data_IF_071936838835
#
_entry.id   IF_071936838835
#
_cell.length_a   1.000
_cell.length_b   1.000
_cell.length_c   1.000
_cell.angle_alpha   90.00
_cell.angle_beta   90.00
_cell.angle_gamma   90.00
#
_symmetry.space_group_name_H-M   'P 1'
#
loop_
_entity.id
_entity.type
_entity.pdbx_description
1 polymer ?
#
# COMPACT_ATOMS: atom_id res chain seq x y z
N UNK A 1 24.63 28.13 44.47
CA UNK A 1 24.18 26.52 43.92
C UNK A 1 23.07 26.49 43.78
N UNK A 2 22.15 26.54 43.14
CA UNK A 2 20.60 26.43 42.85
C UNK A 2 20.44 26.21 41.43
N UNK A 3 21.18 25.63 40.61
CA UNK A 3 20.84 25.72 39.42
C UNK A 3 20.53 24.21 38.58
N UNK A 4 21.35 23.18 39.65
CA UNK A 4 21.21 22.20 38.86
C UNK A 4 19.82 21.07 38.97
N UNK A 5 19.15 21.47 40.27
CA UNK A 5 18.05 20.64 40.77
C UNK A 5 17.10 20.91 39.78
N UNK A 6 16.76 22.13 39.76
CA UNK A 6 15.33 22.80 38.43
C UNK A 6 15.94 22.14 37.23
N UNK A 7 17.02 21.93 36.70
CA UNK A 7 17.44 20.99 35.38
C UNK A 7 16.95 19.59 35.37
N UNK A 8 17.28 18.97 36.17
CA UNK A 8 16.82 17.51 36.76
C UNK A 8 15.21 17.16 36.63
N UNK A 9 14.30 18.13 37.22
CA UNK A 9 13.13 18.12 37.65
C UNK A 9 12.27 18.43 35.92
N UNK A 10 13.27 19.26 35.63
CA UNK A 10 12.21 19.60 33.39
C UNK A 10 12.24 18.01 32.85
N UNK A 11 13.71 17.37 33.25
CA UNK A 11 13.91 16.30 32.51
C UNK A 11 12.98 15.27 32.76
N UNK A 12 12.88 15.11 34.27
CA UNK A 12 11.86 13.87 34.38
C UNK A 12 10.09 14.20 34.29
N UNK A 13 10.22 15.45 34.09
CA UNK A 13 8.49 16.01 33.75
C UNK A 13 8.39 15.38 32.40
N UNK A 14 9.65 16.01 31.62
CA UNK A 14 9.66 15.99 29.90
C UNK A 14 9.45 14.21 29.99
N UNK A 15 10.16 13.61 30.51
CA UNK A 15 9.85 11.85 30.58
C UNK A 15 8.97 11.10 30.48
N UNK A 16 8.24 11.77 31.69
CA UNK A 16 7.00 11.15 32.30
C UNK A 16 5.75 11.30 31.11
N UNK A 17 5.98 12.81 31.13
CA UNK A 17 5.10 13.45 29.53
C UNK A 17 5.15 12.43 27.90
N UNK A 18 6.81 12.09 28.40
CA UNK A 18 6.77 11.54 27.01
C UNK A 18 5.98 10.08 27.10
N UNK A 19 6.35 9.21 28.35
CA UNK A 19 6.09 7.78 28.39
C UNK A 19 4.24 8.40 28.56
N UNK A 20 3.63 8.98 28.70
CA UNK A 20 2.33 8.97 28.98
C UNK A 20 1.79 9.15 27.18
N UNK A 21 2.95 10.16 26.18
CA UNK A 21 2.39 9.96 24.88
C UNK A 21 2.23 8.56 24.09
N UNK A 22 3.83 7.77 24.86
CA UNK A 22 3.82 6.54 24.49
C UNK A 22 2.91 5.46 24.43
N UNK A 23 2.34 5.67 25.75
CA UNK A 23 1.36 5.08 26.22
C UNK A 23 -0.36 5.24 25.72
N UNK A 24 0.20 6.43 25.14
CA UNK A 24 -1.29 6.77 24.61
C UNK A 24 -1.34 6.14 22.84
N UNK A 25 0.00 6.04 22.66
CA UNK A 25 0.39 5.63 21.08
C UNK A 25 0.01 4.21 21.18
N UNK A 26 0.24 3.67 22.39
CA UNK A 26 0.17 1.66 22.42
C UNK A 26 -1.36 1.85 22.80
N UNK A 27 -2.60 2.66 23.41
CA UNK A 27 -3.41 1.91 23.95
C UNK A 27 -4.30 2.79 22.68
N UNK A 28 -4.19 3.24 21.27
CA UNK A 28 -4.72 3.33 20.38
C UNK A 28 -4.24 1.60 19.70
N UNK A 29 -5.36 0.53 20.39
CA UNK A 29 -5.43 -1.13 20.22
C UNK A 29 -6.18 0.04 18.91
N UNK A 30 -5.74 -0.04 17.62
CA UNK A 30 -6.05 -0.20 16.46
C UNK A 30 -6.66 -1.51 16.38
N UNK A 31 -7.77 -1.19 16.56
CA UNK A 31 -8.83 -2.49 16.17
C UNK A 31 -8.54 -2.94 14.93
N UNK A 32 -7.28 -4.17 14.88
CA UNK A 32 -7.32 -4.66 13.48
C UNK A 32 -8.05 -5.51 13.54
N UNK A 33 -9.33 -5.45 12.98
CA UNK A 33 -10.36 -5.74 12.56
C UNK A 33 -9.91 -7.35 11.61
N UNK A 34 -10.38 -8.15 12.92
CA UNK A 34 -10.08 -9.55 12.72
C UNK A 34 -9.53 -10.22 11.15
N UNK A 35 -10.83 -9.43 10.36
CA UNK A 35 -11.03 -10.02 9.05
C UNK A 35 -10.42 -8.70 7.44
N UNK A 36 -9.46 -7.80 8.15
CA UNK A 36 -8.09 -7.33 7.94
C UNK A 36 -7.08 -8.41 6.89
N UNK A 37 -7.13 -8.33 5.98
CA UNK A 37 -5.78 -9.14 5.80
C UNK A 37 -5.05 -8.20 4.74
N UNK A 38 -3.61 -8.80 4.28
CA UNK A 38 -2.63 -8.42 3.22
C UNK A 38 -2.95 -9.45 2.27
N UNK A 39 -2.87 -9.09 0.89
CA UNK A 39 -2.21 -9.97 -0.15
C UNK A 39 -0.86 -9.11 -0.87
N UNK A 40 -0.31 -9.89 -1.38
CA UNK A 40 0.99 -9.29 -1.92
C UNK A 40 1.63 -10.86 -2.93
N UNK A 41 1.47 -9.81 -4.15
CA UNK A 41 2.08 -10.45 -5.61
C UNK A 41 2.90 -9.98 -6.18
N UNK A 42 3.40 -10.58 -7.08
CA UNK A 42 4.69 -9.88 -8.40
C UNK A 42 4.40 -10.80 -9.69
N UNK A 43 3.86 -9.51 -10.49
CA UNK A 43 3.55 -9.89 -12.11
C UNK A 43 5.00 -9.41 -12.89
N UNK A 44 5.60 -10.06 -13.44
CA UNK A 44 6.81 -9.79 -14.48
C UNK A 44 6.14 -9.56 -15.81
N UNK A 45 6.29 -8.00 -15.98
CA UNK A 45 6.16 -7.54 -16.99
C UNK A 45 5.80 -6.04 -17.46
N UNK A 46 5.71 -5.08 -18.20
CA UNK A 46 4.77 -3.92 -18.21
C UNK A 46 3.64 -3.62 -18.18
N UNK A 47 3.03 -2.83 -17.69
CA UNK A 47 1.63 -2.25 -17.71
C UNK A 47 1.24 -1.10 -18.28
N UNK A 48 0.28 -0.77 -19.03
CA UNK A 48 0.25 0.34 -20.11
C UNK A 48 -0.90 1.28 -18.87
N UNK A 49 -0.26 2.81 -18.58
CA UNK A 49 -0.42 3.51 -17.42
C UNK A 49 -2.31 3.44 -17.29
N UNK A 50 -2.82 3.87 -19.00
CA UNK A 50 -4.39 3.31 -18.90
C UNK A 50 -4.82 2.04 -18.71
N UNK A 51 -4.30 1.06 -18.66
CA UNK A 51 -4.65 -0.13 -17.98
C UNK A 51 -4.73 -0.79 -16.68
N UNK A 52 -3.51 0.26 -16.15
CA UNK A 52 -3.25 0.26 -14.71
C UNK A 52 -4.84 1.08 -13.92
N UNK A 53 -4.43 2.52 -14.61
CA UNK A 53 -6.32 3.31 -14.18
C UNK A 53 -7.39 2.38 -14.01
N UNK A 54 -7.29 1.61 -15.18
CA UNK A 54 -8.92 0.76 -15.69
C UNK A 54 -8.53 -0.30 -14.10
N UNK A 55 -7.62 -1.05 -13.93
CA UNK A 55 -7.66 -2.21 -13.13
C UNK A 55 -8.10 -1.57 -11.61
N UNK A 56 -7.18 -0.10 -11.27
CA UNK A 56 -7.28 0.40 -9.62
C UNK A 56 -9.03 1.27 -9.57
N UNK A 57 -9.64 1.90 -10.76
CA UNK A 57 -10.91 1.98 -10.59
C UNK A 57 -11.84 0.57 -10.41
N UNK A 58 -11.46 -0.55 -11.32
CA UNK A 58 -12.02 -1.34 -10.92
C UNK A 58 -12.71 -2.33 -9.36
N UNK A 59 -11.01 -1.98 -8.86
CA UNK A 59 -10.48 -2.44 -7.63
C UNK A 59 -11.06 -1.41 -6.52
N UNK A 60 -10.86 -0.64 -6.59
CA UNK A 60 -11.25 0.51 -5.40
C UNK A 60 -13.05 1.09 -5.69
N UNK A 61 -13.19 1.57 -7.08
CA UNK A 61 -14.74 2.34 -7.12
C UNK A 61 -15.79 0.76 -7.05
N UNK A 62 -15.51 0.36 -8.00
CA UNK A 62 -16.98 -0.46 -9.12
C UNK A 62 -16.72 -1.95 -7.71
N UNK A 63 -16.00 -2.30 -7.08
CA UNK A 63 -15.46 -3.58 -6.50
C UNK A 63 -16.15 -4.64 -7.01
N UNK A 64 -15.86 -4.84 -7.94
CA UNK A 64 -16.57 -5.68 -8.53
C UNK A 64 -15.92 -7.53 -9.19
N UNK A 65 -15.02 -7.36 -8.20
CA UNK A 65 -13.86 -8.26 -7.67
C UNK A 65 -14.45 -8.71 -6.51
N UNK A 66 -14.91 -9.93 -6.63
CA UNK A 66 -15.35 -10.63 -5.95
C UNK A 66 -14.52 -12.10 -5.41
N UNK A 67 -14.45 -12.44 -4.14
CA UNK A 67 -13.89 -13.38 -3.94
C UNK A 67 -14.71 -14.98 -4.21
N UNK A 68 -13.96 -16.17 -3.99
CA UNK A 68 -14.04 -17.26 -4.45
C UNK A 68 -15.49 -17.61 -4.11
N UNK A 69 -15.94 -17.15 -2.62
CA UNK A 69 -17.42 -17.19 -2.31
C UNK A 69 -18.13 -15.94 -2.61
N UNK A 70 -18.07 -15.28 -3.42
CA UNK A 70 -18.95 -14.44 -3.67
C UNK A 70 -19.35 -13.37 -3.10
N UNK A 71 -18.04 -12.46 -1.86
CA UNK A 71 -18.32 -11.96 -0.93
C UNK A 71 -17.26 -10.65 -2.03
N UNK A 72 -17.79 -9.58 -1.79
CA UNK A 72 -16.98 -8.17 -2.64
C UNK A 72 -15.63 -7.70 -1.78
N UNK A 73 -15.00 -7.35 -2.50
CA UNK A 73 -13.35 -7.21 -1.54
C UNK A 73 -13.42 -6.07 -1.55
N UNK A 74 -12.87 -5.62 -0.36
CA UNK A 74 -12.43 -4.28 0.48
C UNK A 74 -11.62 -3.73 0.75
N UNK A 75 -11.09 -2.99 -0.74
CA UNK A 75 -9.50 -3.13 -0.35
C UNK A 75 -9.55 -1.36 0.41
N UNK A 76 -8.58 -1.69 1.61
CA UNK A 76 -8.45 -0.29 2.45
C UNK A 76 -7.20 0.51 1.95
N UNK A 77 -6.21 -0.42 1.58
CA UNK A 77 -5.04 0.76 1.27
C UNK A 77 -4.14 -0.79 0.38
N UNK A 78 -4.03 -0.06 -1.18
CA UNK A 78 -3.07 -0.27 -1.95
C UNK A 78 -1.89 0.43 -2.39
N UNK A 79 -0.61 -0.26 -2.13
CA UNK A 79 0.55 0.47 -2.79
C UNK A 79 1.63 -1.07 -3.34
N UNK A 80 1.70 0.26 -4.80
CA UNK A 80 2.65 -0.96 -5.24
C UNK A 80 3.82 -0.14 -6.00
N UNK A 81 4.89 -1.30 -6.70
CA UNK A 81 5.78 -0.60 -7.73
C UNK A 81 5.32 -1.18 -9.03
N UNK A 82 5.24 -0.21 -10.28
CA UNK A 82 4.63 -0.69 -11.14
C UNK A 82 6.02 -0.28 -12.32
N UNK A 83 5.89 -0.95 -13.19
CA UNK A 83 6.89 -1.19 -14.86
C UNK A 83 5.48 -0.48 -15.70
N UNK A 84 5.32 1.33 -15.97
CA UNK A 84 4.77 1.88 -17.06
C UNK A 84 5.72 1.55 -18.23
N UNK A 85 4.74 1.23 -19.74
CA UNK A 85 5.10 0.88 -20.75
C UNK A 85 5.89 2.07 -21.22
N UNK A 86 6.83 2.61 -21.79
CA UNK A 86 7.44 3.73 -22.04
C UNK A 86 7.94 4.27 -21.14
N UNK A 87 7.95 4.27 -20.12
CA UNK A 87 8.50 5.59 -18.49
C UNK A 87 9.60 4.08 -18.19
N UNK A 88 11.20 4.62 -18.19
CA UNK A 88 12.32 4.24 -17.78
C UNK A 88 12.68 4.18 -16.49
N UNK A 89 11.78 5.26 -15.93
CA UNK A 89 11.47 4.97 -13.86
C UNK A 89 10.73 3.94 -13.36
N UNK A 90 11.19 3.32 -12.01
CA UNK A 90 10.14 2.73 -11.41
C UNK A 90 9.06 3.92 -11.03
N UNK A 91 7.23 3.24 -11.43
CA UNK A 91 6.43 4.18 -10.76
C UNK A 91 5.97 3.70 -9.26
N UNK A 92 5.61 4.31 -8.13
CA UNK A 92 4.73 4.13 -7.32
C UNK A 92 3.54 4.43 -7.20
N UNK A 93 2.61 3.62 -7.58
CA UNK A 93 1.23 3.42 -7.27
C UNK A 93 1.06 3.33 -5.15
N UNK A 94 -0.56 4.31 -5.05
CA UNK A 94 -0.48 4.03 -3.90
C UNK A 94 -1.81 4.88 -3.56
N UNK A 95 -2.68 3.94 -2.93
CA UNK A 95 -4.29 4.11 -2.83
C UNK A 95 -4.77 3.85 -1.43
N UNK A 96 -5.54 4.74 -0.90
CA UNK A 96 -6.15 4.99 0.35
C UNK A 96 -7.69 4.74 0.26
N UNK A 97 -8.74 4.14 0.54
CA UNK A 97 -9.89 3.67 0.35
C UNK A 97 -10.29 4.27 -1.59
N UNK A 98 -10.75 5.44 -2.05
CA UNK A 98 -10.94 5.54 -3.34
C UNK A 98 -10.25 6.29 -4.42
N UNK A 99 -9.06 7.04 -3.39
CA UNK A 99 -8.25 7.48 -3.94
C UNK A 99 -7.11 6.70 -4.52
N UNK A 100 -6.13 7.25 -5.04
CA UNK A 100 -4.54 6.38 -5.69
C UNK A 100 -3.93 7.73 -6.15
N UNK A 101 -2.81 7.33 -6.13
CA UNK A 101 -1.95 8.53 -6.70
C UNK A 101 -1.02 7.51 -7.48
N UNK A 102 -0.22 8.48 -8.53
CA UNK A 102 1.01 7.69 -9.41
C UNK A 102 2.19 8.44 -9.27
N UNK A 103 3.00 8.67 -8.65
CA UNK A 103 4.04 8.63 -8.61
C UNK A 103 5.75 7.96 -9.25
N UNK A 104 6.51 9.21 -10.04
CA UNK A 104 7.19 8.70 -10.80
C UNK A 104 8.59 8.38 -9.54
N UNK A 105 9.33 7.66 -9.90
CA UNK A 105 10.53 7.42 -8.42
C UNK A 105 11.82 8.09 -9.48
N UNK A 106 13.06 7.94 -8.27
CA UNK A 106 14.28 8.67 -8.89
C UNK A 106 14.99 7.26 -9.60
N UNK A 107 14.36 5.88 -9.14
CA UNK A 107 14.56 5.09 -9.69
C UNK A 107 14.52 4.64 -11.18
N UNK A 108 15.68 4.32 -11.62
CA UNK A 108 15.81 3.70 -13.22
C UNK A 108 15.57 2.61 -13.24
N UNK A 109 14.74 1.64 -13.97
CA UNK A 109 14.94 0.47 -13.98
C UNK A 109 16.35 0.27 -14.79
N UNK A 110 17.01 -0.79 -15.01
CA UNK A 110 18.02 -1.11 -15.43
C UNK A 110 17.96 -1.69 -16.48
N UNK A 111 19.02 -1.63 -17.92
CA UNK A 111 18.19 -2.16 -19.07
C UNK A 111 18.44 -3.49 -19.27
N UNK A 112 18.76 -4.40 -18.15
CA UNK A 112 19.00 -5.70 -18.46
C UNK A 112 18.07 -6.35 -17.18
N UNK A 113 17.52 -5.55 -16.29
CA UNK A 113 16.41 -5.68 -15.24
C UNK A 113 14.70 -6.49 -15.61
N UNK A 114 14.92 -7.54 -15.18
CA UNK A 114 13.27 -7.70 -15.41
C UNK A 114 12.31 -6.92 -14.99
N UNK A 115 12.03 -6.01 -15.62
CA UNK A 115 10.46 -5.32 -15.46
C UNK A 115 9.48 -5.92 -14.55
N UNK A 116 9.48 -5.82 -13.31
CA UNK A 116 8.96 -6.71 -12.53
C UNK A 116 7.73 -5.59 -11.66
N UNK A 117 5.89 -5.95 -11.62
CA UNK A 117 5.19 -5.13 -11.00
C UNK A 117 5.39 -5.93 -9.76
N UNK A 118 5.03 -4.95 -8.46
CA UNK A 118 5.05 -5.47 -7.05
C UNK A 118 3.92 -4.67 -6.30
N UNK A 119 2.88 -5.34 -6.13
CA UNK A 119 1.53 -4.91 -5.74
C UNK A 119 1.16 -5.90 -4.17
N UNK A 120 0.82 -4.81 -3.23
CA UNK A 120 0.67 -4.75 -1.65
C UNK A 120 -0.77 -4.29 -1.51
N UNK A 121 -1.76 -5.01 -1.16
CA UNK A 121 -3.30 -4.93 -0.86
C UNK A 121 -3.32 -4.98 0.22
N UNK A 122 -4.12 -4.54 1.11
CA UNK A 122 -4.64 -4.41 2.66
C UNK A 122 -6.27 -4.24 2.74
N UNK A 123 -6.69 -4.78 3.18
CA UNK A 123 -8.55 -5.31 3.01
C UNK A 123 -9.25 -6.20 3.90
N UNK A 124 -10.28 -6.29 3.13
CA UNK A 124 -11.09 -7.43 3.86
C UNK A 124 -11.56 -8.39 2.72
N UNK A 125 -12.01 -9.71 3.08
CA UNK A 125 -11.83 -10.58 1.90
C UNK A 125 -11.41 -10.77 0.71
N UNK A 126 -10.19 -10.01 0.81
CA UNK A 126 -9.13 -10.11 -0.72
C UNK A 126 -8.98 -11.55 -0.96
N UNK A 127 -9.01 -12.32 -1.85
CA UNK A 127 -8.50 -12.91 -2.66
C UNK A 127 -7.33 -13.04 -3.69
N UNK A 128 -6.22 -12.90 -2.84
CA UNK A 128 -5.17 -13.50 -3.93
C UNK A 128 -4.96 -13.88 -5.20
N UNK A 129 -5.21 -14.69 -5.11
CA UNK A 129 -5.49 -15.27 -6.69
C UNK A 129 -6.62 -14.38 -8.20
N UNK A 130 -7.36 -14.60 -7.36
CA UNK A 130 -8.53 -13.65 -8.57
C UNK A 130 -7.73 -12.20 -8.36
N UNK A 131 -7.10 -11.78 -7.65
CA UNK A 131 -6.67 -9.99 -7.78
C UNK A 131 -5.22 -10.27 -8.95
N UNK A 132 -4.33 -11.31 -8.42
CA UNK A 132 -2.86 -11.25 -9.13
C UNK A 132 -3.76 -11.95 -10.63
N UNK A 133 -4.52 -12.44 -11.12
CA UNK A 133 -5.02 -13.22 -11.99
C UNK A 133 -5.35 -11.75 -13.15
N UNK A 134 -6.60 -10.97 -12.05
CA UNK A 134 -6.73 -9.98 -13.02
C UNK A 134 -6.05 -9.28 -13.47
N UNK A 135 -5.15 -8.90 -12.29
CA UNK A 135 -3.32 -7.79 -12.74
C UNK A 135 -2.91 -8.42 -13.94
N UNK A 136 -2.49 -9.64 -13.93
CA UNK A 136 -1.93 -10.59 -15.12
C UNK A 136 -2.84 -10.48 -16.02
N UNK A 137 -4.20 -10.87 -16.25
CA UNK A 137 -4.70 -9.98 -17.99
C UNK A 137 -4.47 -8.48 -17.83
N UNK A 138 -4.29 -7.78 -16.82
CA UNK A 138 -4.02 -6.35 -17.28
C UNK A 138 -3.14 -5.96 -17.59
N UNK A 139 -1.57 -6.85 -17.43
CA UNK A 139 -0.38 -6.47 -17.74
C UNK A 139 -0.42 -7.40 -19.30
N UNK A 140 -0.96 -8.58 -19.68
CA UNK A 140 -1.17 -9.14 -20.90
C UNK A 140 -1.82 -8.97 -21.85
N UNK A 141 -2.96 -7.83 -21.50
CA UNK A 141 -3.63 -7.64 -23.11
C UNK A 141 -2.31 -6.58 -23.73
N UNK A 142 -2.53 -7.50 -24.37
CA UNK A 142 -1.46 -6.81 -25.86
C UNK A 142 -2.91 -6.54 -26.39
N UNK A 143 -3.58 -4.81 -26.76
CA UNK A 143 -4.00 -4.60 -28.12
C UNK A 143 -3.93 -5.77 -29.19
#
# INVERSE_FOLDING_TARGET
>A
FRTINGLVKILETQRSSLRKKLEHVKTTHAHLDKGIITVTFEVPGNIKEENLHLFIQNLLWEKNVKDKTGHTMDVIRLKGLVSIQGKSHQVIVQGVHELYDLEETAVAWEEDENRTNRLVLIGRNLDKEIIQEVFISTVSEKQ
#
